data_IF_706983770429
#
_entry.id   IF_706983770429
#
_cell.length_a   1.000
_cell.length_b   1.000
_cell.length_c   1.000
_cell.angle_alpha   90.00
_cell.angle_beta   90.00
_cell.angle_gamma   90.00
#
_symmetry.space_group_name_H-M   'P 1'
#
loop_
_entity.id
_entity.type
_entity.pdbx_description
1 polymer ?
#
# COMPACT_ATOMS: atom_id res chain seq x y z
N UNK A 1 -31.42 16.74 -21.36
CA UNK A 1 -31.11 16.27 -22.16
C UNK A 1 -30.34 15.10 -21.40
N UNK A 2 -31.39 14.07 -21.11
CA UNK A 2 -31.65 12.98 -20.25
C UNK A 2 -31.09 11.84 -21.63
N UNK A 3 -30.18 11.09 -21.86
CA UNK A 3 -30.19 9.62 -22.49
C UNK A 3 -29.47 8.93 -21.41
N UNK A 4 -30.90 8.01 -20.78
CA UNK A 4 -30.19 6.93 -20.03
C UNK A 4 -30.24 5.96 -20.95
N UNK A 5 -29.04 5.43 -21.22
CA UNK A 5 -28.17 4.16 -22.06
C UNK A 5 -29.06 3.33 -21.31
N UNK A 6 -30.68 2.40 -22.40
CA UNK A 6 -31.07 1.46 -21.69
C UNK A 6 -30.50 0.10 -22.15
N UNK A 7 -28.97 -0.24 -21.22
CA UNK A 7 -28.34 -1.74 -21.67
C UNK A 7 -29.20 -3.14 -21.61
N UNK A 8 -29.23 -3.80 -22.73
CA UNK A 8 -30.04 -4.54 -23.29
C UNK A 8 -29.83 -5.89 -22.50
N UNK A 9 -30.90 -7.00 -21.73
CA UNK A 9 -31.00 -7.61 -20.98
C UNK A 9 -30.38 -9.16 -21.53
N UNK A 10 -29.53 -9.16 -22.53
CA UNK A 10 -28.91 -9.94 -23.83
C UNK A 10 -27.28 -9.40 -22.96
N UNK A 11 -27.13 -8.19 -22.92
CA UNK A 11 -25.34 -7.78 -22.38
C UNK A 11 -25.79 -8.74 -21.04
N UNK A 12 -26.25 -8.01 -19.79
CA UNK A 12 -26.15 -7.96 -18.95
C UNK A 12 -26.22 -9.64 -18.71
N UNK A 13 -26.98 -10.59 -18.86
CA UNK A 13 -26.45 -11.77 -19.21
C UNK A 13 -25.06 -12.74 -19.94
N UNK A 14 -24.67 -12.19 -20.78
CA UNK A 14 -23.22 -12.23 -21.28
C UNK A 14 -21.87 -12.14 -20.40
N UNK A 15 -22.50 -10.69 -19.80
CA UNK A 15 -21.55 -9.95 -18.96
C UNK A 15 -21.33 -10.98 -17.50
N UNK A 16 -22.38 -11.81 -16.81
CA UNK A 16 -23.13 -12.75 -16.34
C UNK A 16 -22.19 -14.24 -16.53
N UNK A 17 -22.42 -14.29 -17.59
CA UNK A 17 -21.94 -16.02 -18.17
C UNK A 17 -20.48 -15.39 -18.11
N UNK A 18 -19.64 -14.68 -18.10
CA UNK A 18 -18.58 -13.99 -18.12
C UNK A 18 -17.45 -14.25 -16.70
N UNK A 19 -18.61 -13.80 -15.92
CA UNK A 19 -18.26 -13.75 -14.08
C UNK A 19 -18.16 -14.68 -13.21
N UNK A 20 -18.15 -16.21 -14.20
CA UNK A 20 -17.92 -17.37 -12.61
C UNK A 20 -16.50 -17.01 -12.70
N UNK A 21 -16.04 -15.99 -11.87
CA UNK A 21 -14.59 -16.22 -11.30
C UNK A 21 -14.99 -16.86 -9.67
N UNK A 22 -14.45 -17.96 -9.25
CA UNK A 22 -14.07 -18.65 -8.24
C UNK A 22 -13.38 -17.51 -6.89
N UNK A 23 -14.12 -16.96 -6.60
CA UNK A 23 -13.68 -15.75 -5.65
C UNK A 23 -12.37 -16.22 -4.42
N UNK A 24 -12.80 -17.99 -4.60
CA UNK A 24 -12.18 -18.67 -3.36
C UNK A 24 -10.16 -19.18 -3.94
N UNK A 25 -10.84 -18.79 -5.65
CA UNK A 25 -8.68 -18.89 -6.07
C UNK A 25 -8.57 -17.52 -6.35
N UNK A 26 -7.26 -16.93 -5.98
CA UNK A 26 -7.01 -15.78 -6.38
C UNK A 26 -6.32 -16.22 -8.42
N UNK A 27 -6.00 -15.33 -9.00
CA UNK A 27 -5.53 -15.40 -10.40
C UNK A 27 -4.73 -16.09 -10.40
N UNK A 28 -3.98 -16.93 -11.23
CA UNK A 28 -2.53 -17.14 -11.46
C UNK A 28 -1.25 -16.10 -11.60
N UNK A 29 -1.63 -15.55 -12.13
CA UNK A 29 -0.75 -13.79 -12.35
C UNK A 29 -0.83 -13.13 -10.60
N UNK A 30 -1.54 -13.15 -9.92
CA UNK A 30 -1.84 -12.35 -8.73
C UNK A 30 -0.38 -12.81 -8.12
N UNK A 31 0.01 -11.70 -7.33
CA UNK A 31 1.37 -11.98 -6.97
C UNK A 31 1.02 -12.07 -5.28
N UNK A 32 1.73 -12.83 -5.34
CA UNK A 32 1.87 -13.93 -3.70
C UNK A 32 2.91 -14.12 -3.33
N UNK A 33 2.81 -13.88 -1.41
CA UNK A 33 3.30 -13.64 -0.76
C UNK A 33 3.33 -14.38 0.68
N UNK A 34 4.30 -15.32 1.61
CA UNK A 34 3.59 -15.58 2.59
C UNK A 34 3.43 -14.34 3.66
N UNK A 35 2.22 -14.79 4.76
CA UNK A 35 1.99 -13.83 5.54
C UNK A 35 3.63 -13.55 6.79
N UNK A 36 4.03 -14.17 6.89
CA UNK A 36 5.31 -14.36 7.64
C UNK A 36 6.59 -14.03 7.28
N UNK A 37 6.63 -13.59 5.75
CA UNK A 37 7.70 -13.48 5.27
C UNK A 37 8.19 -12.13 5.68
N UNK A 38 9.51 -11.64 6.32
CA UNK A 38 10.19 -10.86 6.63
C UNK A 38 10.72 -9.73 5.72
N UNK A 39 11.16 -10.68 4.17
CA UNK A 39 11.46 -10.16 3.09
C UNK A 39 12.93 -9.35 3.08
N UNK A 40 13.08 -9.18 2.13
CA UNK A 40 14.67 -8.04 2.15
C UNK A 40 14.29 -6.64 2.46
N UNK A 41 15.48 -6.63 3.26
CA UNK A 41 15.73 -5.18 3.35
C UNK A 41 15.49 -4.07 1.66
N UNK A 42 14.87 -2.76 1.87
CA UNK A 42 15.08 -2.62 0.49
C UNK A 42 16.40 -1.62 -0.08
N UNK A 43 16.97 -2.31 -0.75
CA UNK A 43 18.29 -1.95 -1.42
C UNK A 43 18.31 -0.44 -1.95
N UNK A 44 19.19 0.53 -1.42
CA UNK A 44 18.81 2.03 -2.17
C UNK A 44 19.99 1.68 -3.36
N UNK A 45 19.11 2.36 -4.48
CA UNK A 45 20.31 2.49 -5.41
C UNK A 45 21.79 2.32 -5.54
N UNK A 46 22.46 1.54 -5.94
CA UNK A 46 23.48 1.43 -5.89
C UNK A 46 24.07 1.96 -6.90
N UNK A 47 24.20 3.48 -7.19
CA UNK A 47 24.69 3.63 -8.51
C UNK A 47 26.13 4.11 -8.15
N UNK A 48 27.10 3.17 -8.51
CA UNK A 48 28.40 3.44 -8.05
C UNK A 48 29.47 4.20 -9.44
N UNK A 49 29.00 4.04 -10.33
CA UNK A 49 29.20 4.02 -11.85
C UNK A 49 29.08 5.06 -13.22
N UNK A 50 28.42 5.61 -12.14
CA UNK A 50 27.17 6.83 -13.14
C UNK A 50 26.84 8.33 -12.37
N UNK A 51 27.39 8.78 -11.08
CA UNK A 51 27.46 9.56 -10.70
C UNK A 51 27.49 10.80 -11.05
N UNK A 52 28.38 11.07 -12.31
CA UNK A 52 27.93 12.23 -13.28
C UNK A 52 27.04 12.67 -13.90
N UNK A 53 26.38 11.17 -14.30
CA UNK A 53 25.28 11.38 -15.18
C UNK A 53 23.44 11.60 -14.22
N UNK A 54 23.77 11.90 -12.61
CA UNK A 54 22.61 11.85 -11.80
C UNK A 54 22.78 14.01 -11.61
N UNK A 55 24.14 14.31 -11.72
CA UNK A 55 24.28 15.19 -11.33
C UNK A 55 23.26 16.75 -11.68
N UNK A 56 22.54 16.75 -12.94
CA UNK A 56 21.91 17.45 -13.22
C UNK A 56 20.72 17.10 -12.76
N UNK A 57 20.26 16.08 -12.38
CA UNK A 57 19.12 15.60 -11.71
C UNK A 57 18.82 16.30 -10.11
N UNK A 58 20.44 15.88 -9.53
CA UNK A 58 20.53 16.57 -8.29
C UNK A 58 20.60 17.99 -8.06
N UNK A 59 21.06 19.12 -9.35
CA UNK A 59 20.77 20.16 -9.42
C UNK A 59 19.66 20.61 -9.29
N UNK A 60 18.88 20.12 -9.98
CA UNK A 60 17.25 20.37 -10.40
C UNK A 60 16.70 20.10 -9.51
N UNK A 61 16.78 19.13 -8.55
CA UNK A 61 16.39 18.92 -7.08
C UNK A 61 16.19 20.08 -6.16
N UNK A 62 17.66 20.25 -5.73
CA UNK A 62 18.23 21.25 -4.98
C UNK A 62 17.47 22.35 -5.87
N UNK A 63 17.74 23.33 -6.48
CA UNK A 63 16.64 24.71 -7.38
C UNK A 63 15.01 24.53 -6.77
N UNK A 64 14.56 23.32 -7.05
CA UNK A 64 13.42 23.46 -6.71
C UNK A 64 13.30 22.78 -5.21
N UNK A 65 14.02 22.32 -4.53
CA UNK A 65 13.89 22.96 -3.07
C UNK A 65 14.07 24.25 -2.28
N UNK A 66 15.23 24.95 -3.01
CA UNK A 66 15.20 26.37 -2.43
C UNK A 66 14.31 27.41 -3.05
N UNK A 67 13.60 26.85 -4.64
CA UNK A 67 12.52 27.54 -4.67
C UNK A 67 10.92 27.70 -3.71
N UNK A 68 10.77 26.36 -3.24
CA UNK A 68 10.12 25.70 -2.69
C UNK A 68 9.57 26.42 -1.35
N UNK A 69 11.33 26.67 -0.84
CA UNK A 69 11.45 27.05 1.10
C UNK A 69 11.30 28.77 0.60
N UNK A 70 11.49 29.16 -0.62
CA UNK A 70 11.36 30.77 -0.91
C UNK A 70 9.85 30.76 -1.14
N UNK A 71 9.04 30.20 -1.27
CA UNK A 71 7.58 29.78 -1.80
C UNK A 71 6.82 29.95 -0.26
N UNK A 72 7.42 29.47 0.23
CA UNK A 72 6.86 29.11 2.01
C UNK A 72 5.88 27.60 1.45
N UNK A 73 6.33 26.79 0.30
CA UNK A 73 5.62 25.62 0.04
C UNK A 73 6.05 24.13 0.88
N UNK A 74 5.50 23.77 1.29
CA UNK A 74 5.49 22.19 1.87
C UNK A 74 5.79 21.61 0.73
N UNK A 75 7.54 20.89 1.26
CA UNK A 75 7.56 20.16 0.13
C UNK A 75 6.93 18.40 -0.01
N UNK A 76 6.42 18.02 -1.62
CA UNK A 76 5.83 17.07 -1.39
C UNK A 76 6.15 15.78 -1.23
N UNK A 77 7.73 15.47 -1.00
CA UNK A 77 8.57 14.65 -1.51
C UNK A 77 9.99 15.51 -0.59
N UNK A 78 9.99 14.76 0.37
CA UNK A 78 11.57 14.93 1.53
C UNK A 78 12.45 13.85 1.22
N UNK A 79 14.10 13.93 0.24
CA UNK A 79 14.81 12.98 -0.04
C UNK A 79 15.55 13.16 1.41
N UNK A 80 15.55 13.64 2.55
CA UNK A 80 16.83 13.22 3.69
C UNK A 80 15.73 12.28 4.96
N UNK A 81 14.26 12.91 4.67
CA UNK A 81 13.33 11.80 5.51
C UNK A 81 13.96 10.65 5.69
N UNK A 82 13.98 9.56 7.02
CA UNK A 82 13.85 8.20 6.88
C UNK A 82 13.12 7.89 6.39
N UNK A 83 13.05 6.60 5.64
CA UNK A 83 12.30 6.05 5.08
C UNK A 83 12.07 4.45 6.22
N UNK A 84 11.15 3.30 6.34
CA UNK A 84 11.21 2.44 6.43
C UNK A 84 11.80 1.68 5.81
N UNK A 85 13.08 1.05 6.30
CA UNK A 85 13.63 -0.27 5.32
C UNK A 85 13.18 -1.19 4.94
N UNK A 86 12.12 -1.53 5.17
CA UNK A 86 11.69 -3.12 5.47
C UNK A 86 10.45 -3.00 3.67
N UNK A 87 9.88 -3.75 3.14
CA UNK A 87 9.65 -3.94 2.13
C UNK A 87 7.97 -4.43 2.31
N UNK A 88 7.63 -4.47 3.54
CA UNK A 88 6.03 -4.44 3.87
C UNK A 88 5.22 -3.46 3.23
N UNK A 89 4.30 -4.27 2.12
CA UNK A 89 3.64 -3.32 1.07
C UNK A 89 2.42 -4.35 0.89
N UNK A 90 1.33 -3.48 0.32
CA UNK A 90 0.90 -4.03 -0.21
C UNK A 90 -0.33 -3.35 -1.12
N UNK A 91 -1.48 -3.64 -1.99
CA UNK A 91 -2.31 -3.23 -2.50
C UNK A 91 -3.31 -1.73 -1.72
N UNK A 92 -3.54 -0.69 -2.25
CA UNK A 92 -3.78 0.76 -1.44
C UNK A 92 -5.52 0.22 -1.30
N UNK A 93 -6.01 0.49 -0.65
CA UNK A 93 -7.10 0.21 -0.51
C UNK A 93 -7.76 1.95 -0.16
N UNK A 94 -8.21 2.49 -1.46
CA UNK A 94 -8.80 3.98 -1.78
C UNK A 94 -8.97 4.20 -2.86
N UNK A 95 -10.19 4.73 -3.55
CA UNK A 95 -10.89 5.23 -4.55
C UNK A 95 -9.97 6.56 -5.45
N UNK A 96 -10.01 6.88 -6.49
CA UNK A 96 -9.32 8.10 -6.94
C UNK A 96 -9.78 8.97 -6.39
N UNK A 97 -8.92 9.96 -5.27
CA UNK A 97 -9.29 11.17 -5.20
C UNK A 97 -9.57 11.29 -3.42
N UNK A 98 -10.17 10.00 -3.17
CA UNK A 98 -10.59 9.89 -1.61
C UNK A 98 -9.71 9.75 -0.78
N UNK A 99 -8.07 10.03 -1.12
CA UNK A 99 -7.12 9.16 -0.26
C UNK A 99 -7.20 7.66 -0.20
N UNK A 100 -5.90 7.20 0.44
CA UNK A 100 -5.81 6.01 0.39
C UNK A 100 -5.27 4.90 1.65
N UNK A 101 -5.20 3.98 2.09
CA UNK A 101 -4.89 3.27 3.16
C UNK A 101 -4.10 1.86 2.76
N UNK A 102 -2.84 1.83 2.61
CA UNK A 102 -1.87 0.91 2.56
C UNK A 102 -2.23 -0.35 3.73
N UNK A 103 -2.58 -1.53 3.23
CA UNK A 103 -2.06 -2.66 4.00
C UNK A 103 -1.22 -4.05 3.91
N UNK A 104 -0.08 -3.75 4.41
CA UNK A 104 0.53 -4.43 4.25
C UNK A 104 0.36 -6.46 4.02
N UNK A 105 1.09 -7.25 3.59
CA UNK A 105 0.84 -8.52 3.44
C UNK A 105 1.18 -9.21 4.26
N UNK A 106 1.73 -8.10 5.49
CA UNK A 106 1.62 -8.85 7.14
C UNK A 106 0.72 -8.41 7.82
N UNK A 107 -0.73 -7.89 7.56
CA UNK A 107 -1.66 -7.45 8.44
C UNK A 107 -1.86 -6.47 8.64
N UNK A 108 -0.40 -5.28 8.80
CA UNK A 108 -0.79 -4.24 9.09
C UNK A 108 -0.92 -3.25 8.27
N UNK A 109 -2.15 -2.02 9.03
CA UNK A 109 -2.49 -0.77 8.11
C UNK A 109 -1.65 0.23 8.46
N UNK A 110 -0.86 0.89 7.15
CA UNK A 110 0.46 1.53 7.24
C UNK A 110 0.40 2.83 5.91
N UNK A 111 0.75 3.16 5.50
CA UNK A 111 1.36 4.07 4.48
C UNK A 111 0.07 5.05 4.15
N UNK A 112 -0.29 5.76 5.03
CA UNK A 112 -1.83 6.33 4.98
C UNK A 112 -1.70 7.89 3.88
N UNK A 113 -2.28 7.78 2.85
CA UNK A 113 -2.48 9.08 2.07
C UNK A 113 -3.83 9.32 2.81
N UNK A 114 -4.24 9.95 3.22
CA UNK A 114 -5.70 10.56 3.55
C UNK A 114 -5.36 11.73 3.07
N UNK A 115 -4.38 12.48 3.52
CA UNK A 115 -4.78 14.12 2.84
C UNK A 115 -3.40 14.12 2.01
N UNK A 116 -3.62 14.92 1.01
CA UNK A 116 -2.96 15.43 0.06
C UNK A 116 -1.72 15.92 0.60
N UNK A 117 -0.40 15.62 0.25
CA UNK A 117 0.85 15.49 1.00
C UNK A 117 1.10 15.26 1.78
N UNK A 118 0.54 14.41 2.47
CA UNK A 118 1.05 14.43 3.92
C UNK A 118 0.72 12.25 3.48
N UNK A 119 2.10 11.69 4.22
CA UNK A 119 2.02 10.94 4.03
C UNK A 119 2.44 9.29 4.87
N UNK A 120 2.25 8.62 5.88
CA UNK A 120 1.86 8.42 6.97
C UNK A 120 2.53 7.01 6.45
N UNK A 121 3.91 6.52 6.85
CA UNK A 121 4.31 5.32 6.57
C UNK A 121 4.01 4.08 7.65
N UNK A 122 4.16 4.88 8.94
CA UNK A 122 3.91 4.30 10.27
C UNK A 122 2.75 3.37 10.20
N UNK A 123 2.57 1.95 10.47
CA UNK A 123 1.99 1.02 11.15
C UNK A 123 1.16 1.44 12.30
N UNK A 124 -0.28 1.55 11.87
CA UNK A 124 -1.35 1.82 12.91
C UNK A 124 -1.20 0.51 13.93
N UNK A 125 -0.88 -0.08 14.86
CA UNK A 125 -1.33 -0.99 15.58
C UNK A 125 -2.64 -1.54 16.14
N UNK A 126 -3.01 -0.44 16.31
CA UNK A 126 -4.47 -0.61 16.63
C UNK A 126 -5.09 -1.37 15.64
N UNK A 127 -5.47 -0.53 14.45
CA UNK A 127 -5.87 -1.59 13.35
C UNK A 127 -5.69 -2.66 13.09
N UNK A 128 -6.65 -3.52 13.48
CA UNK A 128 -6.35 -4.92 13.08
C UNK A 128 -7.74 -5.82 12.60
N UNK A 129 -7.20 -6.82 12.09
CA UNK A 129 -8.50 -8.18 12.28
C UNK A 129 -8.09 -8.89 13.01
N UNK A 130 -9.19 -9.59 13.72
CA UNK A 130 -9.04 -10.37 15.13
C UNK A 130 -9.70 -11.61 14.52
N UNK A 131 -9.51 -13.15 14.50
CA UNK A 131 -10.46 -14.31 14.66
C UNK A 131 -10.58 -14.75 16.06
N UNK A 132 -11.98 -14.92 16.11
CA UNK A 132 -12.02 -15.64 17.49
C UNK A 132 -12.54 -17.24 16.97
N UNK A 133 -12.06 -18.34 17.42
CA UNK A 133 -13.06 -19.40 17.50
C UNK A 133 -13.19 -20.43 18.95
N UNK A 134 -15.04 -20.82 18.83
CA UNK A 134 -15.07 -21.49 19.96
C UNK A 134 -15.66 -22.21 19.30
N UNK A 135 -15.27 -24.10 20.11
CA UNK A 135 -16.22 -25.02 19.86
C UNK A 135 -17.01 -25.87 21.18
N UNK A 136 -18.01 -25.84 21.17
CA UNK A 136 -18.59 -26.53 21.89
C UNK A 136 -17.73 -27.36 23.09
N UNK A 137 -17.43 -27.32 24.12
CA UNK A 137 -16.73 -28.24 25.27
C UNK A 137 -14.97 -28.03 25.16
N UNK A 138 -14.87 -26.82 24.47
CA UNK A 138 -13.51 -26.95 24.28
C UNK A 138 -12.98 -25.23 24.36
N UNK A 139 -12.08 -25.21 24.25
CA UNK A 139 -11.25 -23.54 24.87
C UNK A 139 -11.78 -23.10 23.59
N UNK A 140 -12.04 -21.34 23.95
CA UNK A 140 -11.84 -20.51 23.16
C UNK A 140 -10.45 -19.84 22.85
N UNK A 141 -10.38 -19.43 21.46
CA UNK A 141 -9.01 -19.01 21.00
C UNK A 141 -9.47 -17.41 20.58
N UNK A 142 -8.62 -16.60 20.77
CA UNK A 142 -8.37 -15.21 20.08
C UNK A 142 -7.08 -15.27 19.69
N UNK A 143 -6.86 -14.40 18.53
CA UNK A 143 -5.54 -14.16 17.51
C UNK A 143 -5.97 -12.55 16.69
N UNK A 144 -4.77 -12.25 16.95
CA UNK A 144 -4.60 -10.73 15.77
C UNK A 144 -4.16 -11.30 14.42
N UNK A 145 -4.89 -11.25 13.28
CA UNK A 145 -4.29 -11.37 11.78
C UNK A 145 -3.19 -10.92 11.25
N UNK A 146 -2.18 -10.52 12.20
CA UNK A 146 -1.05 -10.13 12.12
C UNK A 146 0.10 -10.44 11.88
N UNK A 147 1.13 -10.72 11.26
CA UNK A 147 2.26 -11.27 11.13
C UNK A 147 2.84 -11.24 12.98
N UNK A 148 3.02 -12.00 13.62
CA UNK A 148 3.74 -12.01 15.02
C UNK A 148 5.49 -11.44 15.05
N UNK A 149 6.07 -10.25 15.77
CA UNK A 149 7.00 -9.92 15.76
C UNK A 149 7.76 -9.12 14.92
N UNK A 150 7.31 -7.35 14.54
CA UNK A 150 7.57 -6.65 14.28
C UNK A 150 8.13 -5.95 15.47
N UNK A 151 9.63 -6.63 15.46
CA UNK A 151 10.75 -5.58 15.99
C UNK A 151 10.65 -4.29 15.31
N UNK A 152 10.19 -3.85 14.28
CA UNK A 152 10.29 -2.67 13.51
C UNK A 152 9.07 -1.54 13.34
N UNK A 153 9.10 -1.80 14.72
CA UNK A 153 7.64 -0.44 14.82
C UNK A 153 8.92 0.62 15.56
N UNK A 154 9.79 0.37 15.67
CA UNK A 154 10.79 1.37 16.55
C UNK A 154 11.11 2.55 15.48
#
# INVERSE_FOLDING_TARGET
LHRFLKMGSSEFEQAKAHLHVDCAQPPAITWQRKFDDEGKKVAMLSMTTDILTVIPLIFKMLRLHVEGIAKNQVAVYDPLRKWMDNCYRGVPLGGLGSGSIGRSYRGYFQQFQLFPRIYEEKPILANQFSAFVSRSGRKSYSTVLSAPNAHLLK
#
